data_IF_992307815485
#
_entry.id   IF_992307815485
#
_cell.length_a   1.000
_cell.length_b   1.000
_cell.length_c   1.000
_cell.angle_alpha   90.00
_cell.angle_beta   90.00
_cell.angle_gamma   90.00
#
_symmetry.space_group_name_H-M   'P 1'
#
loop_
_entity.id
_entity.type
_entity.pdbx_description
1 polymer ?
#
# COMPACT_ATOMS: atom_id res chain seq x y z
N UNK A 1 10.79 3.11 -17.35
CA UNK A 1 10.34 2.39 -16.18
C UNK A 1 10.65 3.46 -15.39
N UNK A 2 8.92 3.98 -14.56
CA UNK A 2 9.41 4.40 -13.38
C UNK A 2 8.79 3.92 -12.06
N UNK A 3 9.59 3.48 -11.13
CA UNK A 3 9.72 2.70 -10.30
C UNK A 3 9.22 4.14 -8.76
N UNK A 4 8.18 3.59 -8.03
CA UNK A 4 7.72 4.72 -6.96
C UNK A 4 7.34 3.67 -5.60
N UNK A 5 8.90 3.78 -4.67
CA UNK A 5 8.80 2.75 -3.88
C UNK A 5 9.59 3.53 -3.11
N UNK A 6 9.42 5.05 -2.41
CA UNK A 6 9.97 5.37 -1.38
C UNK A 6 11.67 6.07 -1.43
N UNK A 7 12.52 5.33 -0.72
CA UNK A 7 13.77 5.35 -0.63
C UNK A 7 14.47 4.76 -1.81
N UNK A 8 13.77 3.66 -2.42
CA UNK A 8 14.02 2.61 -3.52
C UNK A 8 13.54 3.38 -4.62
N UNK A 9 12.67 3.97 -5.08
CA UNK A 9 12.37 4.60 -6.13
C UNK A 9 13.46 5.08 -7.00
N UNK A 10 13.28 4.72 -8.93
CA UNK A 10 14.49 4.77 -9.61
C UNK A 10 13.23 5.24 -10.88
N UNK A 11 14.39 5.69 -11.70
CA UNK A 11 13.84 5.84 -13.17
C UNK A 11 14.78 4.74 -14.05
N UNK A 12 14.17 3.89 -14.81
CA UNK A 12 15.15 2.90 -15.37
C UNK A 12 14.91 2.94 -17.22
N UNK A 13 16.20 3.65 -17.86
CA UNK A 13 15.62 3.67 -19.19
C UNK A 13 15.96 2.26 -19.79
N UNK A 14 15.02 1.51 -20.50
CA UNK A 14 15.13 0.39 -21.19
C UNK A 14 14.82 0.14 -22.71
N UNK A 15 15.30 -0.67 -23.06
CA UNK A 15 15.20 -1.03 -24.69
C UNK A 15 13.72 -1.59 -24.50
N UNK A 16 13.94 -2.10 -26.04
CA UNK A 16 12.26 -2.76 -26.66
C UNK A 16 12.51 -4.14 -26.09
N UNK A 17 13.75 -4.78 -25.72
CA UNK A 17 13.84 -6.11 -25.15
C UNK A 17 13.89 -6.25 -23.46
N UNK A 18 13.33 -4.96 -22.98
CA UNK A 18 13.56 -4.69 -21.20
C UNK A 18 15.15 -4.83 -20.72
N UNK A 19 16.03 -4.74 -21.75
CA UNK A 19 17.69 -4.72 -21.12
C UNK A 19 18.19 -3.10 -21.06
N UNK A 20 18.41 -2.90 -19.58
CA UNK A 20 18.72 -1.76 -19.18
C UNK A 20 19.75 -0.98 -20.01
N UNK A 21 19.38 0.13 -20.31
CA UNK A 21 20.48 0.83 -20.55
C UNK A 21 20.95 1.38 -19.93
N UNK A 22 20.21 2.71 -19.07
CA UNK A 22 20.88 3.27 -17.88
C UNK A 22 19.93 3.28 -16.81
N UNK A 23 19.92 4.07 -15.38
CA UNK A 23 19.30 4.52 -14.47
C UNK A 23 19.48 5.53 -14.07
N UNK A 24 18.96 6.32 -13.30
CA UNK A 24 19.32 7.16 -12.14
C UNK A 24 20.35 6.85 -10.89
N UNK A 25 19.73 5.74 -10.63
CA UNK A 25 20.56 5.10 -9.59
C UNK A 25 20.96 3.51 -10.22
N UNK A 26 22.07 3.32 -10.12
CA UNK A 26 22.72 2.11 -10.49
C UNK A 26 23.14 1.07 -8.91
N UNK A 27 21.84 -0.46 -8.91
CA UNK A 27 21.80 -0.78 -7.64
C UNK A 27 22.65 -2.18 -8.38
N UNK A 28 24.23 -2.47 -7.48
CA UNK A 28 25.06 -3.83 -8.05
C UNK A 28 24.34 -4.58 -6.67
N UNK A 29 25.12 -6.22 -7.01
CA UNK A 29 24.84 -6.75 -6.28
C UNK A 29 25.09 -6.79 -4.88
N UNK A 30 26.13 -6.06 -4.51
CA UNK A 30 26.39 -5.73 -3.03
C UNK A 30 25.81 -4.52 -2.61
N UNK A 31 24.87 -4.20 -3.45
CA UNK A 31 23.65 -3.13 -2.49
C UNK A 31 22.27 -3.71 -2.41
N UNK A 32 22.39 -4.62 -3.06
CA UNK A 32 20.78 -5.63 -3.20
C UNK A 32 21.12 -6.83 -3.40
N UNK A 33 20.54 -7.74 -2.57
CA UNK A 33 20.38 -9.71 -3.06
C UNK A 33 19.28 -9.92 -3.70
N UNK A 34 18.50 -8.64 -4.09
CA UNK A 34 17.40 -9.07 -4.98
C UNK A 34 17.11 -9.05 -6.29
N UNK A 35 18.15 -7.45 -6.70
CA UNK A 35 18.09 -7.74 -8.22
C UNK A 35 19.47 -6.54 -8.06
N UNK A 36 19.63 -6.80 -9.21
CA UNK A 36 20.85 -5.45 -9.96
C UNK A 36 19.97 -4.89 -11.00
N UNK A 37 20.44 -3.12 -10.86
CA UNK A 37 19.68 -2.06 -11.73
C UNK A 37 20.98 -1.77 -12.67
N UNK A 38 21.37 -2.41 -13.54
CA UNK A 38 22.98 -1.58 -13.72
C UNK A 38 22.92 -1.91 -16.05
N UNK A 39 23.22 -0.65 -15.99
CA UNK A 39 23.44 -0.87 -18.20
C UNK A 39 23.83 -2.39 -18.38
N UNK A 40 23.13 -2.99 -19.33
CA UNK A 40 23.23 -4.61 -19.72
C UNK A 40 22.71 -5.55 -19.51
N UNK A 41 21.91 -5.05 -17.96
CA UNK A 41 21.27 -6.27 -17.03
C UNK A 41 20.00 -6.20 -17.79
N UNK A 42 19.53 -7.70 -17.90
CA UNK A 42 17.42 -7.54 -17.92
C UNK A 42 16.42 -6.58 -17.08
N UNK A 43 16.17 -5.74 -17.32
CA UNK A 43 14.95 -5.28 -16.33
C UNK A 43 14.07 -6.42 -15.81
N UNK A 44 13.84 -6.53 -14.63
CA UNK A 44 12.55 -7.61 -14.00
C UNK A 44 12.03 -6.87 -12.54
N UNK A 45 10.54 -7.08 -12.51
CA UNK A 45 9.85 -6.67 -11.40
C UNK A 45 10.43 -7.79 -10.82
N UNK A 46 11.17 -7.55 -8.73
CA UNK A 46 11.44 -8.25 -8.01
C UNK A 46 10.29 -8.64 -7.62
N UNK A 47 9.60 -9.94 -7.46
CA UNK A 47 9.07 -10.79 -6.77
C UNK A 47 9.23 -10.90 -5.58
N UNK A 48 9.17 -9.33 -4.60
CA UNK A 48 9.72 -8.94 -3.26
C UNK A 48 9.13 -9.60 -2.46
N UNK A 49 7.63 -10.03 -2.73
CA UNK A 49 6.87 -10.41 -1.84
C UNK A 49 5.77 -11.28 -1.99
N UNK A 50 5.78 -12.40 -1.26
CA UNK A 50 4.39 -13.50 -1.97
C UNK A 50 2.70 -12.77 -1.28
N UNK A 51 2.38 -11.76 -1.72
CA UNK A 51 1.59 -10.61 -1.08
C UNK A 51 0.67 -11.12 -2.59
N UNK A 52 -0.58 -10.86 -2.05
CA UNK A 52 -1.90 -11.63 -2.89
C UNK A 52 -2.32 -10.19 -3.41
N UNK A 53 -2.95 -10.16 -4.80
CA UNK A 53 -3.76 -8.79 -5.10
C UNK A 53 -4.79 -8.71 -4.49
N UNK A 54 -4.81 -7.90 -3.82
CA UNK A 54 -6.33 -7.46 -2.91
C UNK A 54 -7.45 -7.24 -4.33
N UNK A 55 -7.59 -7.18 -5.15
CA UNK A 55 -8.27 -6.88 -6.23
C UNK A 55 -9.07 -8.06 -6.68
N UNK A 56 -8.46 -9.57 -6.26
CA UNK A 56 -9.00 -10.62 -6.99
C UNK A 56 -8.81 -11.84 -6.16
N UNK A 57 -8.95 -11.56 -4.55
CA UNK A 57 -8.50 -12.54 -3.09
C UNK A 57 -9.89 -12.89 -2.97
N UNK A 58 -10.47 -13.94 -2.92
CA UNK A 58 -11.92 -13.99 -2.19
C UNK A 58 -12.07 -14.31 -0.26
N UNK A 59 -13.24 -14.23 0.17
CA UNK A 59 -13.67 -14.11 1.42
C UNK A 59 -12.90 -15.09 1.99
N UNK A 60 -12.92 -16.00 1.53
CA UNK A 60 -11.94 -17.46 2.32
C UNK A 60 -10.20 -17.40 2.08
N UNK A 61 -9.77 -16.84 1.05
CA UNK A 61 -8.63 -16.72 1.15
C UNK A 61 -7.85 -15.53 1.77
N UNK A 62 -8.75 -13.95 1.79
CA UNK A 62 -8.41 -13.16 2.67
C UNK A 62 -8.29 -13.70 4.36
N UNK A 63 -9.27 -14.43 4.85
CA UNK A 63 -9.66 -14.91 5.95
C UNK A 63 -8.18 -16.10 6.27
N UNK A 64 -7.95 -16.95 5.53
CA UNK A 64 -6.74 -17.88 5.33
C UNK A 64 -5.36 -17.20 5.47
N UNK A 65 -5.16 -16.21 4.56
CA UNK A 65 -4.24 -15.50 5.21
C UNK A 65 -4.08 -14.50 6.34
N UNK A 66 -4.88 -14.43 6.99
CA UNK A 66 -4.52 -13.74 8.13
C UNK A 66 -4.66 -14.67 9.29
N UNK A 67 -5.61 -15.88 9.61
CA UNK A 67 -5.56 -16.62 10.33
C UNK A 67 -4.23 -17.14 10.98
N UNK A 68 -4.25 -17.50 12.17
CA UNK A 68 -3.05 -17.69 13.11
C UNK A 68 -1.95 -16.86 12.46
N UNK A 69 -1.87 -15.35 12.63
CA UNK A 69 -0.68 -14.50 12.49
C UNK A 69 -0.21 -13.95 13.83
N UNK A 70 0.71 -14.14 14.38
CA UNK A 70 0.88 -13.69 15.54
C UNK A 70 1.05 -12.08 15.48
N UNK A 71 0.77 -11.11 14.69
CA UNK A 71 0.78 -9.92 14.82
C UNK A 71 0.10 -8.97 14.62
N UNK A 72 -0.29 -8.13 14.92
CA UNK A 72 -0.89 -6.86 14.43
C UNK A 72 -1.98 -6.96 13.65
N UNK A 73 -3.12 -7.03 13.51
CA UNK A 73 -3.75 -7.00 12.70
C UNK A 73 -3.53 -6.09 11.34
N UNK A 74 -3.39 -4.83 11.64
CA UNK A 74 -3.07 -4.06 10.24
C UNK A 74 -1.64 -4.44 9.76
N UNK A 75 -0.82 -4.97 10.75
CA UNK A 75 0.22 -5.72 9.83
C UNK A 75 -0.12 -6.78 9.45
N UNK A 76 -0.89 -7.68 9.64
CA UNK A 76 -1.47 -8.90 9.18
C UNK A 76 -1.77 -8.55 7.66
N UNK A 77 -2.58 -7.55 7.44
CA UNK A 77 -2.92 -7.38 5.60
C UNK A 77 -2.31 -6.57 5.45
N UNK A 78 -1.56 -5.15 5.64
CA UNK A 78 -0.65 -4.66 4.69
C UNK A 78 0.60 -5.74 4.49
N UNK A 79 1.08 -6.59 5.20
CA UNK A 79 2.20 -7.49 4.74
C UNK A 79 1.41 -8.94 3.73
N UNK A 80 0.27 -8.84 4.07
CA UNK A 80 -0.52 -10.20 2.84
C UNK A 80 -0.66 -9.53 1.78
N UNK A 81 -1.30 -8.29 1.40
CA UNK A 81 -1.82 -7.92 0.16
C UNK A 81 -1.08 -6.46 -0.30
N UNK A 82 -0.91 -6.90 -1.93
CA UNK A 82 -0.09 -5.97 -2.17
C UNK A 82 -1.14 -4.57 -2.55
N UNK A 83 -0.28 -3.23 -2.40
CA UNK A 83 -0.65 -1.74 -2.68
C UNK A 83 -1.26 -1.54 -0.97
N UNK A 84 -1.46 -2.19 -0.06
CA UNK A 84 -2.20 -1.70 0.86
C UNK A 84 -1.31 -1.44 2.07
N UNK A 85 -1.13 -0.35 2.01
CA UNK A 85 -0.40 0.45 3.21
C UNK A 85 -0.83 0.75 4.68
N UNK A 86 0.47 0.33 5.50
CA UNK A 86 -0.19 0.74 6.95
C UNK A 86 -1.34 1.54 7.61
N UNK A 87 -1.61 2.90 6.85
CA UNK A 87 -2.70 3.20 7.41
C UNK A 87 -3.75 2.83 6.36
N UNK A 88 -3.62 2.52 5.73
CA UNK A 88 -4.92 1.95 4.63
C UNK A 88 -5.79 0.93 5.63
N UNK A 89 -4.37 -0.19 5.98
CA UNK A 89 -4.87 -1.28 6.56
C UNK A 89 -5.41 -1.05 8.16
N UNK A 90 -5.24 0.16 8.54
CA UNK A 90 -6.06 0.84 9.80
C UNK A 90 -7.45 1.38 9.89
N UNK A 91 -7.47 1.60 8.40
CA UNK A 91 -8.38 2.53 8.09
C UNK A 91 -9.51 1.16 8.15
N UNK A 92 -8.88 0.22 7.30
CA UNK A 92 -10.31 -0.61 7.20
C UNK A 92 -10.46 -1.78 8.67
N UNK A 93 -9.43 -1.66 9.44
CA UNK A 93 -9.62 -2.22 10.82
C UNK A 93 -10.77 -0.77 11.24
N UNK A 94 -10.60 0.13 11.11
CA UNK A 94 -11.49 1.08 12.27
C UNK A 94 -13.10 1.00 11.28
N UNK A 95 -12.71 0.79 10.11
CA UNK A 95 -14.20 0.95 9.45
C UNK A 95 -15.04 -0.35 10.10
N UNK A 96 -14.85 -1.68 10.07
CA UNK A 96 -14.90 -2.75 10.95
C UNK A 96 -14.75 -2.72 12.69
N UNK A 97 -14.30 -1.53 12.80
CA UNK A 97 -14.96 -1.56 14.31
C UNK A 97 -13.86 -2.69 15.10
N UNK A 98 -12.75 -2.87 14.60
CA UNK A 98 -12.08 -3.68 14.97
C UNK A 98 -10.45 -3.05 15.73
N UNK A 99 -10.01 -3.47 16.47
CA UNK A 99 -8.90 -2.79 17.20
C UNK A 99 -7.31 -3.02 16.18
N UNK A 100 -7.04 -2.47 15.62
CA UNK A 100 -5.88 -2.98 14.50
C UNK A 100 -4.76 -3.64 15.17
N UNK A 101 -4.11 -2.78 16.56
CA UNK A 101 -3.01 -3.45 17.32
C UNK A 101 -3.62 -4.91 18.58
N UNK A 102 -4.47 -5.60 18.10
CA UNK A 102 -4.91 -7.14 18.51
C UNK A 102 -4.26 -7.91 17.17
N UNK A 103 -2.98 -8.81 17.67
CA UNK A 103 -3.00 -10.26 16.93
C UNK A 103 -4.23 -10.64 16.32
N UNK A 104 -3.71 -10.89 14.88
CA UNK A 104 -4.30 -11.61 13.97
C UNK A 104 -5.20 -12.60 14.05
N UNK A 105 -4.39 -13.64 15.04
CA UNK A 105 -4.61 -14.99 15.37
C UNK A 105 -5.87 -14.69 16.65
N UNK A 106 -6.04 -13.72 17.33
CA UNK A 106 -7.21 -13.71 18.19
C UNK A 106 -8.86 -13.73 17.39
N UNK A 107 -8.70 -13.15 16.51
CA UNK A 107 -9.83 -13.39 15.46
C UNK A 107 -10.20 -14.24 15.16
N UNK A 108 -11.24 -14.70 15.38
CA UNK A 108 -12.36 -16.02 14.47
C UNK A 108 -12.31 -15.87 12.85
N UNK A 109 -12.27 -16.79 12.25
CA UNK A 109 -12.63 -16.84 10.75
C UNK A 109 -13.81 -15.72 10.48
N UNK A 110 -15.14 -15.96 11.23
CA UNK A 110 -16.40 -15.41 11.22
C UNK A 110 -15.51 -13.57 11.39
N UNK A 111 -14.95 -13.42 12.21
CA UNK A 111 -15.01 -12.18 12.47
C UNK A 111 -13.86 -11.19 11.64
N UNK A 112 -12.88 -12.42 10.49
CA UNK A 112 -11.90 -11.76 9.38
C UNK A 112 -13.29 -11.92 8.42
N UNK A 113 -13.95 -12.34 8.02
CA UNK A 113 -15.33 -12.29 7.10
C UNK A 113 -15.87 -10.95 7.00
N UNK A 114 -16.30 -11.21 8.18
CA UNK A 114 -16.93 -9.52 8.22
C UNK A 114 -15.76 -8.12 8.19
N UNK A 115 -14.46 -8.04 8.46
CA UNK A 115 -13.68 -7.01 7.88
C UNK A 115 -13.43 -7.07 6.55
N UNK A 116 -13.27 -8.24 6.19
CA UNK A 116 -13.69 -8.62 4.58
C UNK A 116 -14.30 -7.93 3.57
N UNK A 117 -15.72 -7.66 4.21
CA UNK A 117 -16.41 -6.96 3.48
C UNK A 117 -16.31 -5.32 3.78
N UNK A 118 -15.19 -4.81 4.81
CA UNK A 118 -15.10 -3.92 4.68
C UNK A 118 -13.77 -3.42 3.91
N UNK A 119 -13.18 -4.34 3.67
CA UNK A 119 -11.89 -4.70 2.66
C UNK A 119 -12.50 -4.47 1.80
N UNK A 120 -13.32 -4.79 0.90
CA UNK A 120 -13.63 -5.20 -0.19
C UNK A 120 -14.97 -3.88 -0.51
N UNK A 121 -15.41 -3.14 0.60
CA UNK A 121 -15.82 -2.06 -0.09
C UNK A 121 -15.08 -1.26 0.15
N UNK A 122 -13.65 -0.69 0.93
CA UNK A 122 -12.67 0.50 0.36
C UNK A 122 -12.27 -0.31 -0.85
N UNK A 123 -11.99 -0.96 -1.29
CA UNK A 123 -11.64 -1.47 -2.71
C UNK A 123 -12.54 -1.34 -3.65
N UNK A 124 -13.80 -1.27 -3.66
CA UNK A 124 -14.74 -0.95 -4.60
C UNK A 124 -14.58 0.49 -4.98
N UNK A 125 -14.07 1.52 -3.77
CA UNK A 125 -14.17 2.77 -4.32
C UNK A 125 -12.86 2.91 -5.07
N UNK A 126 -11.83 2.00 -5.29
CA UNK A 126 -10.74 2.79 -6.10
C UNK A 126 -11.10 1.71 -7.28
N UNK A 127 -11.80 0.71 -7.62
CA UNK A 127 -12.10 0.12 -8.73
C UNK A 127 -13.10 0.79 -9.75
N UNK A 128 -14.40 1.55 -8.99
CA UNK A 128 -14.99 2.37 -9.40
C UNK A 128 -14.27 3.93 -9.52
N UNK A 129 -12.93 4.36 -9.49
CA UNK A 129 -12.47 5.71 -9.76
C UNK A 129 -13.03 6.47 -8.23
N UNK A 130 -14.11 6.27 -7.46
CA UNK A 130 -14.48 7.24 -6.79
C UNK A 130 -13.39 7.42 -5.00
N UNK A 131 -12.31 8.63 -5.82
CA UNK A 131 -11.77 9.08 -4.98
C UNK A 131 -12.08 10.51 -4.61
N UNK A 132 -11.48 10.50 -3.33
CA UNK A 132 -11.78 11.75 -2.57
C UNK A 132 -10.87 12.30 -1.62
N UNK A 133 -9.92 12.77 -2.15
CA UNK A 133 -8.22 12.73 -1.77
C UNK A 133 -8.48 13.86 -0.57
N UNK A 134 -7.38 13.67 0.22
CA UNK A 134 -7.19 14.37 1.40
C UNK A 134 -5.94 14.66 1.75
N UNK A 135 -5.57 15.82 2.71
CA UNK A 135 -4.28 16.21 3.79
C UNK A 135 -4.82 16.34 5.25
N UNK A 136 -4.46 15.51 6.00
CA UNK A 136 -4.54 15.94 7.73
C UNK A 136 -3.93 16.73 8.26
N UNK A 137 -4.09 17.26 8.82
CA UNK A 137 -3.31 18.38 9.93
C UNK A 137 -3.15 18.09 11.13
N UNK A 138 -2.51 18.59 11.86
CA UNK A 138 -2.70 18.79 13.06
C UNK A 138 -1.71 20.40 13.29
N UNK A 139 -3.10 20.58 13.60
CA UNK A 139 -3.06 22.23 13.60
C UNK A 139 -2.55 22.94 12.16
N UNK A 140 -1.33 22.97 12.11
CA UNK A 140 -0.86 23.55 10.92
C UNK A 140 0.45 22.48 10.00
N UNK A 141 1.01 21.46 10.70
CA UNK A 141 1.36 20.67 10.24
C UNK A 141 0.60 19.58 9.53
N UNK A 142 1.08 19.38 8.13
CA UNK A 142 0.81 18.08 7.52
C UNK A 142 0.92 16.53 7.60
N UNK A 143 0.47 15.81 8.08
CA UNK A 143 0.55 14.55 8.33
C UNK A 143 0.40 13.13 7.92
N UNK A 144 -0.58 13.45 7.43
CA UNK A 144 -0.90 12.01 6.35
C UNK A 144 -1.46 12.68 5.24
N UNK A 145 -1.42 12.20 4.24
CA UNK A 145 -2.70 12.42 2.41
C UNK A 145 -3.20 11.24 2.52
N UNK A 146 -4.30 11.46 1.92
CA UNK A 146 -4.98 9.82 0.98
C UNK A 146 -5.74 9.92 0.18
N UNK A 147 -5.75 9.02 -1.00
CA UNK A 147 -6.60 9.28 -1.98
C UNK A 147 -8.26 8.84 -1.53
N UNK A 148 -7.97 8.44 -0.79
CA UNK A 148 -9.58 7.67 0.28
C UNK A 148 -9.80 8.32 1.49
N UNK A 149 -10.93 9.25 2.24
CA UNK A 149 -11.09 9.22 3.51
C UNK A 149 -10.50 8.43 4.62
N UNK A 150 -9.94 8.78 5.68
CA UNK A 150 -9.70 8.13 7.06
C UNK A 150 -10.16 8.48 7.80
N UNK A 151 -11.42 7.74 8.21
CA UNK A 151 -12.15 8.11 9.28
C UNK A 151 -11.54 7.54 11.10
N UNK A 152 -10.41 7.31 10.97
CA UNK A 152 -9.76 7.19 11.71
C UNK A 152 -9.11 7.84 12.68
N UNK A 153 -8.89 9.03 11.50
CA UNK A 153 -8.01 10.37 11.96
C UNK A 153 -8.98 11.38 12.35
N UNK A 154 -9.88 11.15 13.67
CA UNK A 154 -10.80 12.15 14.16
C UNK A 154 -10.04 13.11 14.89
N UNK A 155 -9.15 13.30 15.19
CA UNK A 155 -8.26 14.59 15.63
C UNK A 155 -7.92 15.11 14.72
N UNK A 156 -7.56 15.01 13.24
CA UNK A 156 -7.06 15.96 12.35
C UNK A 156 -7.87 16.50 11.89
N UNK A 157 -7.52 17.91 11.53
CA UNK A 157 -8.25 19.16 10.64
C UNK A 157 -7.65 17.96 8.97
N UNK A 158 -8.85 17.38 7.83
CA UNK A 158 -8.82 17.12 6.77
C UNK A 158 -8.86 18.49 5.77
N UNK A 159 -7.96 18.65 5.20
CA UNK A 159 -8.31 19.51 3.93
C UNK A 159 -8.15 18.68 2.54
N UNK A 160 -9.51 19.21 1.56
CA UNK A 160 -9.81 18.71 0.55
C UNK A 160 -9.71 19.69 -0.61
N UNK A 161 -8.84 20.66 -0.60
CA UNK A 161 -8.41 21.56 -1.30
C UNK A 161 -7.47 21.43 -1.95
N UNK A 162 -6.67 20.59 -2.62
CA UNK A 162 -5.94 20.30 -3.49
C UNK A 162 -5.57 21.15 -4.49
N UNK A 163 -4.98 22.37 -4.24
CA UNK A 163 -4.80 23.35 -5.06
C UNK A 163 -3.21 22.51 -5.82
N UNK A 164 -2.66 22.31 -6.96
CA UNK A 164 -1.79 21.91 -7.35
C UNK A 164 -1.50 23.48 -7.62
N UNK A 165 -0.05 23.70 -6.98
CA UNK A 165 0.69 24.50 -6.90
C UNK A 165 1.63 24.73 -8.45
N UNK A 166 1.26 25.18 -9.57
CA UNK A 166 2.10 24.89 -10.72
C UNK A 166 2.98 26.45 -10.06
N UNK A 167 4.04 26.37 -8.89
CA UNK A 167 4.97 27.23 -9.42
C UNK A 167 5.90 26.77 -10.31
N UNK A 168 5.86 27.70 -11.35
CA UNK A 168 6.69 28.28 -12.23
C UNK A 168 8.15 28.20 -11.86
N UNK A 169 9.20 27.11 -12.24
CA UNK A 169 10.28 27.24 -12.38
C UNK A 169 10.79 27.93 -13.75
#
# INVERSE_FOLDING_TARGET
IVEIMGKHSNIIFCNDQGKIIDSIKHVSAQMSSVREVLPGREYFIPDTMQKVDPLTVTSEEFAAHLTGKPMPLAKAIYTSFTGISPVTAEEICSLAGMDSSVPAQEYSADILLHLYTQFEIYLSAIKEDSFSPGIYFDGKEPKEFSALPLSHFVNYTRDTQLRATTQHL
#
